data_IF_719467383217
#
_entry.id   IF_719467383217
#
_cell.length_a   1.000
_cell.length_b   1.000
_cell.length_c   1.000
_cell.angle_alpha   90.00
_cell.angle_beta   90.00
_cell.angle_gamma   90.00
#
_symmetry.space_group_name_H-M   'P 1'
#
loop_
_entity.id
_entity.type
_entity.pdbx_description
1 polymer ?
#
# COMPACT_ATOMS: atom_id res chain seq x y z
N UNK A 1 -18.09 11.84 17.31
CA UNK A 1 -16.97 11.05 17.24
C UNK A 1 -16.27 11.95 16.80
N UNK A 2 -15.08 12.30 17.27
CA UNK A 2 -14.08 13.36 16.49
C UNK A 2 -13.41 12.09 15.53
N UNK A 3 -12.45 12.85 14.47
CA UNK A 3 -12.19 12.24 13.08
C UNK A 3 -10.83 11.73 13.84
N UNK A 4 -10.60 9.83 13.86
CA UNK A 4 -9.07 9.51 14.42
C UNK A 4 -8.46 10.07 13.52
N UNK A 5 -7.02 10.52 14.24
CA UNK A 5 -5.84 11.55 13.21
C UNK A 5 -5.95 10.60 12.61
N UNK A 6 -5.55 11.31 11.49
CA UNK A 6 -5.69 11.13 9.69
C UNK A 6 -4.06 9.95 9.61
N UNK A 7 -4.35 8.91 9.74
CA UNK A 7 -3.16 7.75 9.77
C UNK A 7 -2.39 8.15 8.38
N UNK A 8 -1.15 8.88 8.35
CA UNK A 8 -0.90 8.91 6.79
C UNK A 8 0.58 8.26 6.72
N UNK A 9 0.58 7.39 5.42
CA UNK A 9 1.60 6.64 5.12
C UNK A 9 2.59 7.63 3.75
N UNK A 10 3.28 8.71 4.71
CA UNK A 10 4.42 9.59 3.78
C UNK A 10 3.29 10.40 2.84
N UNK A 11 3.21 10.48 1.20
CA UNK A 11 2.19 11.73 1.28
C UNK A 11 0.51 10.85 1.24
N UNK A 12 0.40 9.57 1.32
CA UNK A 12 -1.08 8.80 1.34
C UNK A 12 -1.60 9.25 2.81
N UNK A 13 -2.75 10.10 2.70
CA UNK A 13 -3.41 9.79 4.01
C UNK A 13 -4.58 8.40 3.72
N UNK A 14 -4.56 7.82 4.94
CA UNK A 14 -5.65 6.64 4.68
C UNK A 14 -6.49 6.55 5.18
N UNK A 15 -7.63 7.12 4.54
CA UNK A 15 -8.96 6.91 4.97
C UNK A 15 -9.53 6.33 5.52
N UNK A 16 -9.68 5.10 4.98
CA UNK A 16 -10.22 4.30 5.66
C UNK A 16 -9.46 2.06 5.19
N UNK A 17 -9.45 1.65 6.08
CA UNK A 17 -9.38 -0.35 5.73
C UNK A 17 -10.29 -0.65 5.17
N UNK A 18 -10.22 -1.24 4.13
CA UNK A 18 -10.99 -2.05 2.35
C UNK A 18 -10.54 -3.44 2.64
N UNK A 19 -10.11 -3.74 3.55
CA UNK A 19 -9.40 -5.15 3.66
C UNK A 19 -7.84 -5.43 4.27
N UNK A 20 -8.09 -7.06 5.08
CA UNK A 20 -7.09 -7.21 5.96
C UNK A 20 -6.56 -8.68 5.24
N UNK A 21 -5.54 -8.72 5.35
CA UNK A 21 -5.16 -10.49 5.85
C UNK A 21 -3.99 -10.58 5.87
N UNK A 22 -3.15 -11.79 5.67
CA UNK A 22 -1.92 -12.48 6.18
C UNK A 22 -0.88 -11.54 5.96
N UNK A 23 -0.97 -11.02 4.69
CA UNK A 23 0.43 -9.85 4.13
C UNK A 23 0.78 -8.72 4.79
N UNK A 24 -0.95 -8.36 5.23
CA UNK A 24 -0.92 -6.94 5.62
C UNK A 24 -2.67 -6.30 5.23
N UNK A 25 -2.97 -5.02 5.46
CA UNK A 25 -4.09 -4.41 5.19
C UNK A 25 -4.10 -3.55 4.13
N UNK A 26 -5.36 -3.41 3.15
CA UNK A 26 -5.56 -2.28 2.34
C UNK A 26 -6.37 -1.43 2.63
N UNK A 27 -5.62 -0.21 2.28
CA UNK A 27 -6.33 0.96 2.35
C UNK A 27 -7.24 1.67 1.24
N UNK A 28 -8.31 2.51 1.44
CA UNK A 28 -8.46 3.84 0.61
C UNK A 28 -7.45 4.46 0.91
N UNK A 29 -6.96 5.38 0.43
CA UNK A 29 -5.82 6.65 0.41
C UNK A 29 -6.66 7.79 -0.25
N UNK A 30 -5.60 9.00 0.08
CA UNK A 30 -6.05 10.22 -1.14
C UNK A 30 -4.21 10.81 -0.84
N UNK A 31 -4.18 11.81 -1.88
CA UNK A 31 -3.24 12.84 -1.93
C UNK A 31 -3.96 13.93 -1.93
N UNK A 32 -3.04 14.98 -1.57
CA UNK A 32 -3.20 16.15 -1.38
C UNK A 32 -4.06 16.82 -2.99
N UNK A 33 -3.02 16.74 -3.55
CA UNK A 33 -3.03 16.94 -4.94
C UNK A 33 -3.27 16.21 -6.40
N UNK A 34 -3.59 15.31 -5.83
CA UNK A 34 -4.31 14.10 -6.97
C UNK A 34 -5.95 13.86 -6.26
N UNK A 35 -6.87 13.93 -7.47
CA UNK A 35 -8.44 14.35 -6.69
C UNK A 35 -9.02 12.69 -6.63
N UNK A 36 -8.43 11.82 -7.48
CA UNK A 36 -8.80 10.40 -7.77
C UNK A 36 -8.46 9.17 -6.36
N UNK A 37 -9.09 8.65 -5.67
CA UNK A 37 -8.87 8.06 -4.33
C UNK A 37 -7.53 6.98 -4.96
N UNK A 38 -6.62 6.72 -3.94
CA UNK A 38 -5.85 5.55 -4.35
C UNK A 38 -6.05 4.36 -3.49
N UNK A 39 -5.27 3.06 -3.64
CA UNK A 39 -5.16 2.32 -2.90
C UNK A 39 -3.87 1.83 -2.43
N UNK A 40 -3.89 1.49 -0.90
CA UNK A 40 -2.59 1.78 -0.56
C UNK A 40 -3.04 -0.19 -0.02
N UNK A 41 -1.46 -0.53 -0.27
CA UNK A 41 -1.71 -2.32 0.76
C UNK A 41 -0.34 -1.70 1.46
N UNK A 42 -0.69 -1.69 2.66
CA UNK A 42 0.57 -1.89 3.36
C UNK A 42 0.91 -2.88 4.11
N UNK A 43 2.32 -3.63 4.37
CA UNK A 43 2.67 -4.53 5.01
C UNK A 43 3.00 -4.90 6.56
N UNK A 44 2.40 -5.88 7.29
CA UNK A 44 2.19 -5.72 8.90
C UNK A 44 3.47 -5.84 9.34
N UNK A 45 3.86 -4.61 10.22
CA UNK A 45 4.64 -4.42 10.90
C UNK A 45 5.67 -5.52 11.68
N UNK A 46 5.07 -6.80 12.01
CA UNK A 46 5.45 -7.60 12.47
C UNK A 46 5.79 -8.51 11.59
N UNK A 47 5.66 -8.47 10.26
CA UNK A 47 6.44 -9.48 8.91
C UNK A 47 7.60 -8.40 7.96
N UNK A 48 7.43 -7.03 8.39
CA UNK A 48 8.81 -6.43 8.02
C UNK A 48 10.05 -6.59 8.42
N UNK A 49 10.18 -7.95 9.92
CA UNK A 49 11.47 -8.33 9.83
C UNK A 49 11.68 -10.08 9.52
N UNK A 50 10.84 -10.37 8.74
CA UNK A 50 10.99 -11.64 8.05
C UNK A 50 11.18 -11.33 7.01
N UNK A 51 12.79 -11.62 6.51
CA UNK A 51 13.08 -11.34 5.15
C UNK A 51 12.50 -12.00 3.86
N UNK A 52 11.71 -13.46 4.30
CA UNK A 52 10.99 -13.72 3.22
C UNK A 52 9.55 -13.71 2.70
N UNK A 53 8.93 -13.08 3.58
CA UNK A 53 7.95 -12.22 3.64
C UNK A 53 7.82 -11.20 2.86
N UNK A 54 8.99 -10.09 2.98
CA UNK A 54 9.56 -8.78 2.37
C UNK A 54 9.79 -9.29 0.89
N UNK A 55 10.76 -10.06 0.79
CA UNK A 55 11.47 -10.62 -0.58
C UNK A 55 9.73 -11.39 -1.44
N UNK A 56 8.89 -12.01 -0.61
CA UNK A 56 7.43 -12.45 -1.41
C UNK A 56 6.87 -10.95 -1.98
N UNK A 57 6.63 -9.63 -1.18
CA UNK A 57 5.80 -8.86 -1.09
C UNK A 57 6.87 -8.21 -2.28
N UNK A 58 8.26 -7.96 -2.21
CA UNK A 58 8.43 -7.10 -3.66
C UNK A 58 8.75 -7.74 -4.80
N UNK A 59 8.82 -9.27 -4.69
CA UNK A 59 8.26 -9.87 -6.28
C UNK A 59 6.94 -9.72 -6.86
N UNK A 60 6.14 -9.45 -6.17
CA UNK A 60 4.66 -9.05 -6.24
C UNK A 60 4.67 -7.66 -6.85
N UNK A 61 5.17 -6.75 -6.06
CA UNK A 61 5.41 -5.31 -7.09
C UNK A 61 6.75 -5.24 -8.25
N UNK A 62 7.69 -5.78 -8.12
CA UNK A 62 7.97 -6.19 -9.75
C UNK A 62 7.49 -6.90 -10.78
N UNK A 63 6.46 -8.08 -10.50
CA UNK A 63 5.74 -8.20 -11.27
C UNK A 63 4.13 -7.15 -11.44
N UNK A 64 3.61 -6.65 -10.81
CA UNK A 64 3.13 -5.82 -11.03
C UNK A 64 3.50 -4.41 -12.51
N UNK A 65 4.61 -4.32 -12.11
CA UNK A 65 5.65 -3.07 -12.32
C UNK A 65 5.36 -3.18 -14.12
N UNK A 66 5.42 -4.36 -14.45
CA UNK A 66 5.91 -5.28 -15.70
C UNK A 66 4.17 -4.99 -16.47
N UNK A 67 3.20 -5.23 -15.56
CA UNK A 67 2.00 -5.34 -15.94
C UNK A 67 1.39 -4.18 -16.56
N UNK A 68 0.80 -3.76 -17.74
CA UNK A 68 0.17 -2.93 -18.17
C UNK A 68 -1.08 -3.13 -19.27
N UNK A 69 -2.39 -3.55 -18.30
CA UNK A 69 -3.19 -4.17 -19.17
C UNK A 69 -4.69 -3.36 -18.88
N UNK A 70 -5.12 -3.16 -19.70
CA UNK A 70 -7.06 -2.73 -19.12
C UNK A 70 -7.80 -3.68 -18.32
N UNK A 71 -7.39 -4.88 -18.14
CA UNK A 71 -8.15 -5.68 -17.41
C UNK A 71 -7.14 -6.08 -16.05
N UNK A 72 -6.39 -5.38 -15.65
CA UNK A 72 -5.68 -5.79 -14.33
C UNK A 72 -5.05 -4.33 -13.65
N UNK A 73 -5.05 -4.58 -12.21
CA UNK A 73 -4.69 -3.20 -11.68
C UNK A 73 -3.52 -2.72 -11.76
N UNK A 74 -3.15 -1.65 -12.16
CA UNK A 74 -1.96 -0.92 -12.62
C UNK A 74 -1.22 -0.69 -11.05
N UNK A 75 0.05 -1.16 -11.03
CA UNK A 75 0.85 -0.40 -9.56
C UNK A 75 1.54 1.04 -10.36
N UNK A 76 0.52 2.06 -9.73
CA UNK A 76 1.34 3.57 -9.47
C UNK A 76 2.42 3.80 -8.74
N UNK A 77 2.80 3.37 -7.73
CA UNK A 77 4.09 3.66 -6.86
C UNK A 77 4.50 2.25 -5.95
N UNK A 78 5.54 2.33 -5.21
CA UNK A 78 6.09 1.27 -4.35
C UNK A 78 7.14 1.92 -3.65
N UNK A 79 7.28 1.63 -2.42
CA UNK A 79 8.26 0.98 -1.72
C UNK A 79 8.34 0.95 -0.14
N UNK A 80 9.37 1.87 0.74
CA UNK A 80 8.80 1.83 1.79
C UNK A 80 9.36 2.87 2.37
N UNK A 81 8.40 3.19 3.93
CA UNK A 81 8.64 4.05 5.01
C UNK A 81 9.11 3.82 5.79
N UNK A 82 10.32 3.99 6.62
CA UNK A 82 11.21 3.40 7.81
C UNK A 82 10.67 1.98 7.78
N UNK A 83 10.37 1.08 8.43
CA UNK A 83 10.01 -0.16 8.58
C UNK A 83 9.15 -0.65 7.42
N UNK A 84 8.17 0.23 7.26
CA UNK A 84 6.84 -0.29 6.75
C UNK A 84 7.23 -0.05 5.07
N UNK A 85 6.48 -0.96 4.57
CA UNK A 85 6.97 -1.53 2.61
C UNK A 85 5.16 -1.48 2.61
N UNK A 86 5.06 -0.94 1.13
CA UNK A 86 4.05 -0.15 0.53
C UNK A 86 3.84 -0.51 -0.86
N UNK A 87 2.74 -0.73 -1.54
CA UNK A 87 2.49 -0.66 -2.40
C UNK A 87 1.08 0.55 -2.82
N UNK A 88 1.11 1.27 -3.89
CA UNK A 88 -0.01 1.49 -3.94
C UNK A 88 -0.89 1.34 -5.88
N UNK A 89 -2.12 1.58 -5.78
CA UNK A 89 -2.54 0.82 -6.76
C UNK A 89 -3.84 2.26 -7.18
#
# INVERSE_FOLDING_TARGET
MAPNPAESLGPYQLVRCIGAGGMGQVWLARLKDWPEPVVVKRLHSALAADTRLVDRFLDEMLVMRRLRHRNVVRLLDGGHIGTTYYLVM
#
